data_IF_550939710610
#
_entry.id   IF_550939710610
#
_cell.length_a   1.000
_cell.length_b   1.000
_cell.length_c   1.000
_cell.angle_alpha   90.00
_cell.angle_beta   90.00
_cell.angle_gamma   90.00
#
_symmetry.space_group_name_H-M   'P 1'
#
loop_
_entity.id
_entity.type
_entity.pdbx_description
1 polymer ?
#
# COMPACT_ATOMS: atom_id res chain seq x y z
N UNK A 1 -25.74 -9.90 -22.61
CA UNK A 1 -25.28 -10.61 -21.49
C UNK A 1 -27.04 -10.79 -20.80
N UNK A 2 -27.11 -11.83 -20.97
CA UNK A 2 -28.50 -12.32 -20.38
C UNK A 2 -28.74 -12.11 -18.61
N UNK A 3 -29.61 -12.12 -17.92
CA UNK A 3 -29.62 -12.10 -16.47
C UNK A 3 -29.20 -13.73 -15.55
N UNK A 4 -28.80 -14.49 -15.96
CA UNK A 4 -28.38 -15.57 -15.64
C UNK A 4 -27.20 -15.25 -15.97
N UNK A 5 -26.32 -14.91 -16.72
CA UNK A 5 -25.17 -14.64 -17.19
C UNK A 5 -24.46 -13.71 -15.66
N UNK A 6 -25.71 -12.50 -15.83
CA UNK A 6 -25.23 -11.54 -14.71
C UNK A 6 -24.86 -12.54 -13.46
N UNK A 7 -26.05 -12.78 -12.98
CA UNK A 7 -26.00 -13.97 -11.60
C UNK A 7 -24.74 -14.48 -11.72
N UNK A 8 -24.22 -15.48 -12.53
CA UNK A 8 -23.47 -16.33 -12.52
C UNK A 8 -21.91 -15.73 -12.36
N UNK A 9 -21.93 -14.19 -12.62
CA UNK A 9 -20.78 -13.83 -13.00
C UNK A 9 -20.61 -12.93 -11.23
N UNK A 10 -21.57 -12.28 -10.91
CA UNK A 10 -21.84 -12.13 -9.40
C UNK A 10 -21.76 -13.03 -8.42
N UNK A 11 -21.93 -13.76 -8.47
CA UNK A 11 -21.44 -15.43 -7.57
C UNK A 11 -19.85 -15.50 -7.64
N UNK A 12 -19.87 -15.49 -8.95
CA UNK A 12 -18.11 -16.16 -8.82
C UNK A 12 -17.06 -15.10 -7.97
N UNK A 13 -17.48 -13.53 -8.60
CA UNK A 13 -17.00 -12.52 -7.87
C UNK A 13 -17.19 -12.39 -6.62
N UNK A 14 -18.33 -12.98 -5.81
CA UNK A 14 -18.19 -13.14 -4.42
C UNK A 14 -17.25 -14.36 -3.86
N UNK A 15 -17.30 -15.29 -4.59
CA UNK A 15 -16.02 -16.16 -4.36
C UNK A 15 -14.54 -15.80 -4.51
N UNK A 16 -14.59 -15.27 -4.99
CA UNK A 16 -12.84 -14.10 -5.16
C UNK A 16 -12.25 -13.80 -3.89
N UNK A 17 -13.98 -12.85 -3.71
CA UNK A 17 -13.71 -11.87 -2.79
C UNK A 17 -13.26 -12.58 -1.70
N UNK A 18 -13.57 -13.81 -1.23
CA UNK A 18 -13.82 -14.21 0.07
C UNK A 18 -12.48 -15.07 0.02
N UNK A 19 -12.06 -15.52 -1.28
CA UNK A 19 -10.53 -15.60 -1.02
C UNK A 19 -9.80 -14.99 -0.52
N UNK A 20 -9.75 -13.59 -0.79
CA UNK A 20 -8.82 -12.15 -0.59
C UNK A 20 -8.51 -11.64 -1.92
N UNK A 21 -9.04 -12.10 -3.48
CA UNK A 21 -8.61 -12.11 -4.51
C UNK A 21 -9.34 -10.65 -4.75
N UNK A 22 -8.61 -9.14 -5.32
CA UNK A 22 -9.30 -8.28 -5.78
C UNK A 22 -9.31 -7.99 -7.21
N UNK A 23 -10.32 -7.85 -8.07
CA UNK A 23 -10.33 -7.18 -9.20
C UNK A 23 -9.23 -5.78 -9.34
N UNK A 24 -8.35 -6.00 -10.01
CA UNK A 24 -7.76 -4.16 -10.42
C UNK A 24 -7.96 -3.68 -11.82
N UNK A 25 -8.91 -2.49 -12.05
CA UNK A 25 -8.50 -2.29 -13.25
C UNK A 25 -7.45 -1.06 -13.75
N UNK A 26 -6.71 -1.49 -14.76
CA UNK A 26 -5.40 -0.64 -14.95
C UNK A 26 -5.08 -0.20 -15.88
N UNK A 27 -4.93 1.06 -16.71
CA UNK A 27 -4.54 1.73 -17.79
C UNK A 27 -3.20 2.00 -17.53
N UNK A 28 -2.61 1.07 -19.04
CA UNK A 28 -0.98 1.19 -19.36
C UNK A 28 -0.75 1.17 -20.78
N UNK A 29 0.52 1.43 -21.29
CA UNK A 29 0.96 1.34 -22.54
C UNK A 29 0.97 -0.02 -22.78
N UNK A 30 0.37 -0.23 -24.45
CA UNK A 30 -0.05 -1.66 -25.09
C UNK A 30 1.60 -2.47 -24.85
N UNK A 31 2.58 -1.92 -24.62
CA UNK A 31 4.07 -2.64 -24.46
C UNK A 31 4.41 -2.88 -23.09
N UNK A 32 3.66 -2.57 -22.18
CA UNK A 32 3.90 -2.90 -21.00
C UNK A 32 2.42 -3.85 -19.76
N UNK A 33 1.69 -4.17 -21.12
CA UNK A 33 0.67 -4.85 -21.04
C UNK A 33 0.99 -6.66 -20.75
N UNK A 34 1.72 -7.14 -21.25
CA UNK A 34 2.39 -8.23 -21.08
C UNK A 34 3.00 -8.60 -20.10
N UNK A 35 4.01 -7.53 -19.61
CA UNK A 35 4.80 -7.12 -18.55
C UNK A 35 3.74 -7.45 -16.92
N UNK A 36 2.78 -6.30 -17.32
CA UNK A 36 1.97 -6.32 -15.68
C UNK A 36 1.36 -7.71 -15.61
N UNK A 37 1.02 -8.21 -16.60
CA UNK A 37 0.23 -9.77 -17.03
C UNK A 37 1.04 -10.85 -15.78
N UNK A 38 2.63 -10.76 -16.76
CA UNK A 38 3.88 -11.58 -15.62
C UNK A 38 3.75 -10.99 -13.82
N UNK A 39 4.03 -9.80 -14.14
CA UNK A 39 3.84 -9.29 -12.45
C UNK A 39 2.85 -9.64 -11.94
N UNK A 40 1.47 -10.01 -11.96
CA UNK A 40 0.14 -10.29 -11.66
C UNK A 40 0.13 -11.59 -11.45
N UNK A 41 0.53 -12.55 -12.29
CA UNK A 41 0.78 -14.17 -12.30
C UNK A 41 1.95 -14.38 -11.36
N UNK A 42 3.00 -13.66 -11.30
CA UNK A 42 4.24 -14.03 -10.54
C UNK A 42 3.41 -14.06 -8.97
N UNK A 43 2.80 -12.67 -8.68
CA UNK A 43 2.10 -12.55 -7.31
C UNK A 43 0.79 -13.76 -6.93
N UNK A 44 0.83 -14.38 -7.81
CA UNK A 44 -0.28 -15.74 -7.95
C UNK A 44 0.32 -17.13 -7.42
N UNK A 45 1.40 -16.74 -7.83
CA UNK A 45 2.19 -18.24 -7.96
C UNK A 45 3.18 -18.51 -6.38
N UNK A 46 2.43 -19.66 -5.11
CA UNK A 46 3.25 -19.79 -4.01
C UNK A 46 4.97 -19.60 -4.01
N UNK A 47 5.50 -20.31 -5.08
CA UNK A 47 6.44 -20.29 -4.89
C UNK A 47 7.41 -18.97 -5.22
N UNK A 48 6.74 -17.91 -5.93
CA UNK A 48 7.26 -16.71 -6.15
C UNK A 48 6.90 -15.48 -5.37
N UNK A 49 5.56 -15.73 -4.60
CA UNK A 49 5.28 -14.69 -4.50
C UNK A 49 5.87 -13.63 -3.39
N UNK A 50 6.53 -14.58 -2.34
CA UNK A 50 7.18 -13.55 -1.70
C UNK A 50 8.33 -12.97 -1.98
N UNK A 51 8.99 -13.56 -3.14
CA UNK A 51 10.17 -12.42 -3.61
C UNK A 51 9.90 -11.83 -4.57
N UNK A 52 8.62 -11.80 -5.33
CA UNK A 52 8.34 -10.94 -5.90
C UNK A 52 7.75 -9.32 -5.58
N UNK A 53 7.42 -9.83 -3.82
CA UNK A 53 6.24 -8.86 -3.27
C UNK A 53 7.35 -7.86 -2.44
N UNK A 54 8.95 -8.59 -2.55
CA UNK A 54 10.05 -8.09 -1.88
C UNK A 54 10.28 -7.04 -2.95
N UNK A 55 10.95 -7.46 -3.93
CA UNK A 55 11.23 -6.85 -5.27
C UNK A 55 10.53 -5.79 -5.27
N UNK A 56 9.21 -5.82 -5.60
CA UNK A 56 7.72 -4.58 -6.07
C UNK A 56 7.96 -3.59 -4.52
N UNK A 57 7.59 -3.90 -3.40
CA UNK A 57 7.98 -2.80 -2.54
C UNK A 57 9.65 -2.50 -2.38
N UNK A 58 10.63 -2.99 -3.04
CA UNK A 58 11.66 -2.32 -2.64
C UNK A 58 12.26 -1.70 -4.10
N UNK A 59 11.44 -1.65 -4.81
CA UNK A 59 11.56 -0.66 -6.14
C UNK A 59 10.69 0.94 -6.20
N UNK A 60 8.97 0.09 -5.76
CA UNK A 60 8.14 0.83 -6.29
C UNK A 60 7.32 1.26 -4.87
N UNK A 61 7.83 0.55 -3.69
CA UNK A 61 6.95 1.27 -2.44
C UNK A 61 7.91 2.55 -2.11
N UNK A 62 6.68 3.65 -2.64
CA UNK A 62 7.15 4.78 -1.62
C UNK A 62 7.05 4.62 -0.74
N UNK A 63 8.22 5.58 0.23
CA UNK A 63 8.63 4.95 1.20
C UNK A 63 7.49 5.33 2.38
N UNK A 64 7.15 4.12 2.73
CA UNK A 64 6.04 4.49 3.90
C UNK A 64 6.14 5.57 4.85
N UNK A 65 4.69 6.77 4.22
CA UNK A 65 5.09 7.84 4.70
C UNK A 65 5.64 7.90 6.15
N UNK A 66 6.73 8.03 5.98
CA UNK A 66 7.79 7.91 7.71
C UNK A 66 6.57 8.42 8.75
N UNK A 67 6.44 7.94 9.31
CA UNK A 67 5.40 8.65 10.18
C UNK A 67 6.32 10.00 10.89
N UNK A 68 5.39 11.00 11.66
CA UNK A 68 6.27 12.22 12.22
C UNK A 68 7.19 11.60 13.06
N UNK A 69 7.23 10.39 13.71
CA UNK A 69 8.23 10.27 14.94
C UNK A 69 9.28 9.46 13.71
N UNK A 70 9.18 8.46 12.74
CA UNK A 70 10.08 8.09 11.66
C UNK A 70 10.85 8.99 11.11
N UNK A 71 9.54 9.93 10.90
CA UNK A 71 11.04 11.57 9.99
C UNK A 71 11.65 12.07 11.27
N UNK A 72 11.26 12.51 12.32
CA UNK A 72 12.25 13.17 13.76
C UNK A 72 13.38 12.06 13.97
N UNK A 73 13.08 10.66 14.03
CA UNK A 73 14.60 10.24 14.45
C UNK A 73 15.29 9.85 13.06
N UNK A 74 14.75 10.18 11.84
CA UNK A 74 15.78 9.82 10.70
C UNK A 74 16.37 11.61 10.28
N UNK A 75 15.92 12.83 11.12
CA UNK A 75 16.86 13.89 11.06
C UNK A 75 17.69 14.40 11.70
N UNK A 76 18.47 15.05 11.19
CA UNK A 76 20.07 15.06 11.85
C UNK A 76 19.46 16.61 12.76
N UNK A 77 19.39 16.08 14.48
CA UNK A 77 19.27 16.17 15.36
C UNK A 77 20.08 17.38 15.94
N UNK A 78 21.42 17.12 15.71
CA UNK A 78 22.65 17.46 15.96
C UNK A 78 22.54 19.24 16.05
N UNK A 79 22.95 19.61 17.70
CA UNK A 79 22.99 20.80 17.10
C UNK A 79 21.45 21.60 18.25
N UNK A 80 20.46 20.49 18.23
CA UNK A 80 19.03 21.05 18.88
C UNK A 80 18.98 21.06 19.86
N UNK A 81 18.83 21.65 20.81
CA UNK A 81 18.51 22.02 22.14
C UNK A 81 17.23 21.68 22.32
N UNK A 82 16.86 19.93 22.42
CA UNK A 82 15.51 19.96 22.71
C UNK A 82 14.78 20.24 24.30
N UNK A 83 15.77 20.27 25.02
CA UNK A 83 15.50 21.14 26.60
C UNK A 83 14.49 22.18 26.07
N UNK A 84 12.66 21.81 27.00
CA UNK A 84 12.37 23.44 27.49
C UNK A 84 12.19 23.01 28.68
N UNK A 85 12.33 24.29 29.59
CA UNK A 85 11.30 24.58 30.76
C UNK A 85 10.42 24.50 30.77
N UNK A 86 9.84 23.48 31.33
CA UNK A 86 8.34 23.24 31.34
C UNK A 86 7.12 24.50 31.71
N UNK A 87 6.56 25.34 30.87
CA UNK A 87 6.06 26.38 30.87
C UNK A 87 4.97 25.87 31.73
N UNK A 88 4.59 26.57 32.91
CA UNK A 88 3.77 26.68 34.12
C UNK A 88 2.28 27.20 33.34
N UNK A 89 0.95 26.68 34.19
CA UNK A 89 0.17 27.11 33.98
C UNK A 89 -0.21 28.55 33.92
N UNK A 90 -0.75 29.18 32.93
CA UNK A 90 -1.07 30.65 32.58
C UNK A 90 -2.56 30.90 33.12
N UNK A 91 -2.67 31.49 33.94
CA UNK A 91 -4.09 32.10 34.32
C UNK A 91 -5.33 32.43 33.65
N UNK A 92 -6.14 31.42 32.56
CA UNK A 92 -6.53 31.94 32.05
C UNK A 92 -8.15 32.77 32.81
N UNK A 93 -8.29 34.01 32.74
CA UNK A 93 -9.88 34.14 33.14
C UNK A 93 -10.86 34.10 32.40
N UNK A 94 -11.74 32.73 32.98
CA UNK A 94 -13.32 32.50 32.54
C UNK A 94 -14.14 33.75 32.48
#
# INVERSE_FOLDING_TARGET
>A
MTAAQKKALLAHRRRLKRRGIKRLEIHVRKDDAALIRGVAQALADPAREADTRALLRKRFAWAQAKGLKSLLAAAPLEGIDLTRERDGERDVAL
#
